data_IF_573414330545
#
_entry.id   IF_573414330545
#
_cell.length_a   1.000
_cell.length_b   1.000
_cell.length_c   1.000
_cell.angle_alpha   90.00
_cell.angle_beta   90.00
_cell.angle_gamma   90.00
#
_symmetry.space_group_name_H-M   'P 1'
#
loop_
_entity.id
_entity.type
_entity.pdbx_description
1 polymer ?
#
# COMPACT_ATOMS: atom_id res chain seq x y z
N UNK A 1 24.33 56.73 -26.30
CA UNK A 1 23.92 55.82 -25.23
C UNK A 1 22.88 54.65 -26.30
N UNK A 2 23.82 53.30 -25.52
CA UNK A 2 23.69 52.05 -26.19
C UNK A 2 24.36 50.90 -25.95
N UNK A 3 24.47 51.45 -24.29
CA UNK A 3 24.76 49.89 -23.59
C UNK A 3 23.66 49.01 -22.76
N UNK A 4 22.38 49.68 -22.72
CA UNK A 4 21.43 49.10 -21.95
C UNK A 4 20.86 47.45 -22.41
N UNK A 5 20.91 47.48 -23.82
CA UNK A 5 20.54 46.54 -24.91
C UNK A 5 20.94 45.06 -24.87
N UNK A 6 21.97 45.37 -24.27
CA UNK A 6 22.92 43.90 -24.51
C UNK A 6 22.67 43.59 -23.32
N UNK A 7 22.93 43.62 -22.09
CA UNK A 7 22.84 43.21 -20.78
C UNK A 7 21.58 42.48 -20.33
N UNK A 8 20.24 43.13 -20.95
CA UNK A 8 18.49 42.92 -20.77
C UNK A 8 18.66 41.38 -22.16
N UNK A 9 19.64 41.26 -23.13
CA UNK A 9 19.55 39.97 -23.65
C UNK A 9 20.75 39.04 -23.09
N UNK A 10 20.93 38.95 -22.45
CA UNK A 10 22.38 38.51 -21.95
C UNK A 10 21.27 37.49 -20.58
N UNK A 11 20.89 38.40 -19.59
CA UNK A 11 20.04 38.51 -18.65
C UNK A 11 19.22 37.53 -19.16
N UNK A 12 18.07 37.99 -20.43
CA UNK A 12 17.19 36.80 -20.59
C UNK A 12 17.68 35.26 -21.52
N UNK A 13 18.60 35.72 -21.76
CA UNK A 13 19.50 34.37 -22.48
C UNK A 13 20.17 33.05 -20.79
N UNK A 14 20.25 33.50 -19.96
CA UNK A 14 20.83 33.25 -18.88
C UNK A 14 19.57 32.27 -18.21
N UNK A 15 18.41 33.23 -17.86
CA UNK A 15 17.05 32.36 -17.45
C UNK A 15 16.60 31.67 -18.15
N UNK A 16 16.54 31.88 -19.50
CA UNK A 16 16.51 30.68 -20.69
C UNK A 16 16.92 29.56 -20.44
N UNK A 17 18.46 29.14 -20.31
CA UNK A 17 19.28 28.70 -20.22
C UNK A 17 18.92 27.23 -18.56
N UNK A 18 18.91 28.15 -17.77
CA UNK A 18 18.70 27.88 -16.09
C UNK A 18 17.08 26.74 -16.27
N UNK A 19 16.07 27.51 -17.29
CA UNK A 19 14.23 27.05 -17.31
C UNK A 19 14.82 25.62 -18.10
N UNK A 20 15.83 25.81 -18.85
CA UNK A 20 16.24 24.53 -19.94
C UNK A 20 16.55 22.97 -19.10
N UNK A 21 17.67 23.85 -18.38
CA UNK A 21 18.35 23.02 -17.47
C UNK A 21 17.09 22.20 -16.44
N UNK A 22 16.49 23.15 -16.25
CA UNK A 22 15.68 22.24 -14.62
C UNK A 22 14.32 21.45 -15.43
N UNK A 23 14.48 21.44 -17.31
CA UNK A 23 13.18 21.13 -17.38
C UNK A 23 13.76 19.60 -18.09
N UNK A 24 15.14 19.50 -18.43
CA UNK A 24 15.91 18.62 -18.64
C UNK A 24 16.01 17.89 -17.83
N UNK A 25 16.64 17.99 -16.26
CA UNK A 25 16.72 18.18 -15.06
C UNK A 25 15.39 17.04 -14.58
N UNK A 26 13.82 17.52 -15.02
CA UNK A 26 13.38 17.52 -14.52
C UNK A 26 12.23 16.04 -15.73
N UNK A 27 12.46 16.01 -16.95
CA UNK A 27 12.74 14.63 -17.60
C UNK A 27 13.53 13.26 -17.24
N UNK A 28 14.42 13.78 -16.49
CA UNK A 28 15.85 12.89 -16.23
C UNK A 28 15.12 12.08 -15.05
N UNK A 29 15.01 13.23 -13.90
CA UNK A 29 14.01 12.41 -12.69
C UNK A 29 13.18 11.78 -13.06
N UNK A 30 12.04 12.28 -13.90
CA UNK A 30 10.72 11.40 -13.92
C UNK A 30 11.53 9.71 -15.07
N UNK A 31 11.81 10.30 -16.28
CA UNK A 31 12.28 9.16 -17.03
C UNK A 31 12.90 7.98 -15.56
N UNK A 32 13.93 8.36 -14.75
CA UNK A 32 13.96 7.57 -13.60
C UNK A 32 13.08 6.61 -12.83
N UNK A 33 12.18 7.76 -12.22
CA UNK A 33 11.50 7.39 -11.69
C UNK A 33 10.07 6.31 -12.12
N UNK A 34 10.27 5.99 -13.74
CA UNK A 34 9.55 5.20 -14.48
C UNK A 34 10.42 4.31 -14.78
N UNK A 35 11.05 4.14 -14.45
CA UNK A 35 12.19 2.72 -15.02
C UNK A 35 12.66 2.44 -13.55
N UNK A 36 12.37 2.92 -12.26
CA UNK A 36 12.12 2.22 -10.92
C UNK A 36 10.65 1.25 -10.80
N UNK A 37 9.80 2.48 -11.26
CA UNK A 37 8.65 1.38 -11.24
C UNK A 37 8.18 0.36 -12.12
N UNK A 38 8.77 0.74 -13.26
CA UNK A 38 8.95 -0.84 -14.28
C UNK A 38 9.76 -1.95 -13.89
N UNK A 39 10.84 -1.39 -13.04
CA UNK A 39 11.73 -2.80 -12.27
C UNK A 39 10.86 -3.32 -11.00
N UNK A 40 10.24 -2.37 -10.71
CA UNK A 40 9.33 -2.70 -9.32
C UNK A 40 8.25 -3.72 -8.99
N UNK A 41 7.24 -2.90 -11.00
CA UNK A 41 6.64 -3.99 -11.35
C UNK A 41 7.10 -5.25 -11.66
N UNK A 42 7.59 -5.35 -12.23
CA UNK A 42 8.80 -6.41 -12.82
C UNK A 42 8.49 -7.72 -11.42
N UNK A 43 9.30 -6.99 -10.69
CA UNK A 43 9.90 -7.83 -9.46
C UNK A 43 8.42 -8.33 -8.51
N UNK A 44 7.31 -7.49 -8.34
CA UNK A 44 5.93 -7.56 -8.29
C UNK A 44 5.45 -8.89 -8.56
N UNK A 45 5.37 -9.10 -10.01
CA UNK A 45 4.79 -10.12 -10.97
C UNK A 45 5.98 -11.34 -10.80
N UNK A 46 6.91 -11.48 -10.75
CA UNK A 46 8.03 -12.43 -10.47
C UNK A 46 7.16 -13.14 -8.98
N UNK A 47 7.29 -12.37 -8.13
CA UNK A 47 7.11 -12.37 -6.49
C UNK A 47 5.42 -12.75 -6.30
N UNK A 48 4.80 -13.06 -7.22
CA UNK A 48 2.90 -13.45 -7.04
C UNK A 48 3.03 -14.53 -6.49
N UNK A 49 3.68 -15.29 -7.01
CA UNK A 49 3.08 -16.72 -6.61
C UNK A 49 4.23 -17.23 -5.29
N UNK A 50 5.73 -16.58 -5.46
CA UNK A 50 6.49 -17.06 -4.05
C UNK A 50 7.03 -16.02 -3.45
N UNK A 51 7.62 -15.70 -2.74
CA UNK A 51 8.15 -14.63 -2.07
C UNK A 51 9.68 -14.72 -2.41
N UNK A 52 10.27 -13.23 -2.86
CA UNK A 52 11.19 -13.17 -3.53
C UNK A 52 12.07 -12.50 -2.74
N UNK A 53 13.21 -13.34 -1.86
CA UNK A 53 14.12 -12.60 -1.29
C UNK A 53 15.59 -12.06 -2.14
N UNK A 54 15.52 -10.93 -1.95
CA UNK A 54 16.95 -9.86 -2.59
C UNK A 54 17.80 -9.56 -1.47
N UNK A 55 18.77 -10.46 -1.17
CA UNK A 55 19.53 -9.81 -0.27
C UNK A 55 19.00 -9.98 0.76
N UNK A 56 18.99 -9.05 1.89
CA UNK A 56 18.32 -9.22 3.19
C UNK A 56 16.79 -8.34 3.19
N UNK A 57 16.41 -8.57 1.78
CA UNK A 57 14.76 -7.90 1.75
C UNK A 57 13.78 -8.75 0.92
N UNK A 58 12.92 -9.32 1.64
CA UNK A 58 12.12 -10.34 1.51
C UNK A 58 10.68 -9.79 1.10
N UNK A 59 10.13 -9.48 -0.13
CA UNK A 59 9.24 -9.16 -0.73
C UNK A 59 7.88 -10.38 -0.15
N UNK A 60 6.75 -10.30 -0.02
CA UNK A 60 6.09 -11.34 0.36
C UNK A 60 5.13 -10.98 -0.77
N UNK A 61 4.23 -11.95 -1.74
CA UNK A 61 3.29 -12.17 -2.33
C UNK A 61 1.99 -11.33 -2.08
N UNK A 62 2.05 -10.99 -0.73
CA UNK A 62 0.83 -10.15 -0.43
C UNK A 62 0.78 -8.66 -0.71
N UNK A 63 2.33 -8.26 -0.60
CA UNK A 63 2.72 -6.78 -0.46
C UNK A 63 3.14 -6.40 -2.03
N UNK A 64 3.50 -7.48 -2.90
CA UNK A 64 3.27 -7.11 -4.36
C UNK A 64 1.99 -7.19 -5.13
N UNK A 65 0.84 -8.16 -4.45
CA UNK A 65 -0.87 -7.74 -4.68
C UNK A 65 -1.19 -6.70 -4.49
N UNK A 66 -0.08 -6.29 -3.28
CA UNK A 66 -1.25 -4.84 -2.63
C UNK A 66 -0.66 -3.34 -3.61
N UNK A 67 0.88 -3.81 -3.94
CA UNK A 67 1.49 -2.84 -4.72
C UNK A 67 0.76 -2.52 -6.19
N UNK A 68 0.53 -3.80 -7.12
CA UNK A 68 0.27 -3.80 -8.73
C UNK A 68 -1.84 -3.02 -8.22
N UNK A 69 -2.13 -3.06 -6.78
CA UNK A 69 -4.05 -3.38 -6.79
C UNK A 69 -3.51 -1.69 -6.53
N UNK A 70 -3.00 -1.08 -5.85
CA UNK A 70 -2.93 0.24 -5.41
C UNK A 70 -2.31 1.08 -6.75
N UNK A 71 -1.59 0.77 -7.56
CA UNK A 71 -1.07 1.24 -8.65
C UNK A 71 -2.07 1.48 -9.47
N UNK A 72 -2.83 0.42 -10.20
CA UNK A 72 -4.37 0.25 -10.93
C UNK A 72 -5.32 0.93 -10.39
N UNK A 73 -5.83 1.42 -8.80
CA UNK A 73 -6.56 2.50 -8.23
C UNK A 73 -5.76 3.80 -8.26
N UNK A 74 -4.89 3.89 -8.15
CA UNK A 74 -4.53 4.99 -8.52
C UNK A 74 -4.47 6.02 -10.02
N UNK A 75 -4.13 4.72 -10.93
CA UNK A 75 -4.53 5.27 -12.75
C UNK A 75 -5.76 5.37 -12.76
N UNK A 76 -6.84 4.80 -12.12
CA UNK A 76 -7.92 4.94 -12.46
C UNK A 76 -8.90 6.08 -11.90
N UNK A 77 -8.36 6.72 -10.19
CA UNK A 77 -8.62 7.46 -9.31
C UNK A 77 -8.05 9.14 -9.81
N UNK A 78 -6.83 8.70 -10.23
CA UNK A 78 -6.30 10.22 -11.11
C UNK A 78 -7.09 10.90 -11.94
N UNK A 79 -7.41 10.13 -13.21
CA UNK A 79 -8.28 10.85 -14.04
C UNK A 79 -9.85 11.54 -13.81
N UNK A 80 -10.38 10.47 -12.70
CA UNK A 80 -11.93 10.93 -12.37
C UNK A 80 -11.72 11.71 -11.19
N UNK A 81 -10.87 12.36 -10.15
CA UNK A 81 -10.45 13.43 -9.71
C UNK A 81 -10.51 14.47 -9.98
N UNK A 82 -9.41 14.39 -11.20
CA UNK A 82 -9.16 15.33 -12.43
C UNK A 82 -10.43 15.89 -12.80
N UNK A 83 -11.57 15.43 -13.53
CA UNK A 83 -12.38 15.13 -14.02
C UNK A 83 -13.46 16.15 -13.15
N UNK A 84 -13.32 15.44 -12.03
CA UNK A 84 -14.35 16.38 -10.46
C UNK A 84 -13.59 17.45 -10.33
N UNK A 85 -12.39 17.99 -10.24
CA UNK A 85 -11.85 19.08 -10.20
C UNK A 85 -12.17 20.29 -11.07
N UNK A 86 -12.17 19.91 -12.54
CA UNK A 86 -12.80 20.54 -13.62
C UNK A 86 -13.93 21.10 -13.70
N UNK A 87 -15.03 20.17 -13.58
CA UNK A 87 -16.05 20.64 -13.65
C UNK A 87 -16.81 20.91 -11.90
N UNK A 88 -15.85 20.92 -10.59
CA UNK A 88 -16.09 21.56 -9.60
C UNK A 88 -15.48 23.12 -9.57
N UNK A 89 -14.41 23.30 -10.23
CA UNK A 89 -14.16 24.73 -10.07
C UNK A 89 -13.77 25.60 -11.14
N UNK A 90 -14.82 24.54 -12.55
CA UNK A 90 -14.41 25.18 -13.92
C UNK A 90 -13.23 26.02 -14.48
N UNK A 91 -12.16 25.19 -14.04
CA UNK A 91 -10.81 25.78 -14.44
C UNK A 91 -10.54 24.60 -14.97
N UNK A 92 -9.48 25.08 -16.35
CA UNK A 92 -9.25 23.91 -17.39
C UNK A 92 -7.57 24.03 -16.85
N UNK A 93 -7.82 22.64 -16.46
CA UNK A 93 -6.49 22.17 -15.82
C UNK A 93 -5.84 21.77 -17.04
N UNK A 94 -4.65 22.56 -17.24
CA UNK A 94 -3.84 22.30 -18.47
C UNK A 94 -2.73 21.03 -17.79
N UNK A 95 -2.27 20.01 -18.82
CA UNK A 95 -2.20 18.53 -18.55
C UNK A 95 -0.85 18.48 -18.03
N UNK A 96 -0.27 19.79 -18.32
CA UNK A 96 1.25 19.94 -17.65
C UNK A 96 1.41 20.51 -15.89
N UNK A 97 0.54 21.13 -15.61
CA UNK A 97 0.20 21.87 -14.14
C UNK A 97 -0.33 20.30 -13.16
N UNK A 98 -1.12 19.47 -14.17
CA UNK A 98 -1.62 18.44 -13.42
C UNK A 98 -0.29 17.21 -13.21
N UNK A 99 0.83 16.85 -13.97
CA UNK A 99 1.73 16.13 -14.03
C UNK A 99 2.68 16.51 -12.81
N UNK A 100 3.04 18.06 -12.44
CA UNK A 100 3.80 18.35 -11.22
C UNK A 100 3.28 18.21 -9.77
N UNK A 101 1.38 18.47 -10.09
CA UNK A 101 0.96 18.30 -8.95
C UNK A 101 0.67 16.53 -8.41
N UNK A 102 0.48 15.78 -9.45
CA UNK A 102 0.53 14.48 -9.16
C UNK A 102 1.88 14.03 -8.83
N UNK A 103 3.55 14.52 -9.07
CA UNK A 103 4.62 14.30 -8.86
C UNK A 103 4.69 14.51 -7.15
N UNK A 104 4.17 16.12 -6.99
CA UNK A 104 4.86 16.15 -5.83
C UNK A 104 3.18 15.07 -4.66
N UNK A 105 2.25 14.98 -4.62
CA UNK A 105 1.36 14.33 -4.31
C UNK A 105 1.63 12.80 -3.96
N UNK A 106 2.78 12.55 -5.08
CA UNK A 106 3.17 10.60 -5.00
C UNK A 106 4.81 10.64 -4.33
N UNK A 107 5.12 11.88 -4.20
CA UNK A 107 6.49 12.88 -3.70
C UNK A 107 6.41 12.44 -1.96
N UNK A 108 5.03 13.12 -1.87
CA UNK A 108 4.91 13.26 -0.30
C UNK A 108 3.98 12.25 0.29
N UNK A 109 3.51 11.29 -0.45
CA UNK A 109 3.06 9.66 0.14
C UNK A 109 4.00 9.32 0.07
N UNK A 110 4.77 8.98 -1.17
CA UNK A 110 6.02 8.24 -0.48
C UNK A 110 7.01 8.33 0.54
N UNK A 111 7.69 9.45 1.15
CA UNK A 111 8.06 10.04 1.83
C UNK A 111 7.24 9.64 3.57
N UNK A 112 6.38 10.20 3.50
CA UNK A 112 5.41 9.69 4.48
C UNK A 112 5.72 7.75 4.99
N UNK A 113 5.12 7.22 3.86
CA UNK A 113 5.45 5.60 3.62
C UNK A 113 6.70 5.01 4.53
N UNK A 114 8.03 5.85 3.86
CA UNK A 114 9.09 5.22 4.16
C UNK A 114 9.47 5.61 6.18
N UNK A 115 8.94 6.69 6.32
CA UNK A 115 8.85 7.30 7.60
C UNK A 115 7.87 6.45 8.74
N UNK A 116 7.28 5.71 8.29
CA UNK A 116 6.01 5.05 8.67
C UNK A 116 6.75 3.62 9.14
N UNK A 117 6.83 3.36 8.09
CA UNK A 117 8.29 1.81 8.00
C UNK A 117 9.40 1.95 8.91
N UNK A 118 10.10 2.85 9.29
CA UNK A 118 10.91 3.25 9.99
C UNK A 118 10.38 2.96 11.50
N UNK A 119 9.09 3.69 11.67
CA UNK A 119 8.64 3.62 12.98
C UNK A 119 7.99 2.77 13.62
N UNK A 120 7.59 1.66 12.42
CA UNK A 120 7.00 0.32 13.25
C UNK A 120 8.03 -0.80 13.45
N UNK A 121 9.32 -0.23 12.43
CA UNK A 121 10.21 -1.03 12.61
C UNK A 121 11.35 -0.43 13.85
N UNK A 122 11.02 0.29 14.55
CA UNK A 122 11.81 1.44 15.81
C UNK A 122 10.82 1.38 17.07
N UNK A 123 9.61 0.72 16.71
CA UNK A 123 8.59 1.31 17.76
C UNK A 123 9.24 0.45 19.07
N UNK A 124 8.94 0.88 20.09
CA UNK A 124 9.59 0.04 21.32
C UNK A 124 8.39 -0.88 21.63
N UNK A 125 9.39 -2.01 21.85
CA UNK A 125 8.76 -3.24 22.07
C UNK A 125 7.06 -2.93 23.18
N UNK A 126 6.16 -3.55 22.52
CA UNK A 126 4.88 -3.00 23.17
C UNK A 126 5.20 -3.79 24.78
N UNK A 127 4.02 -2.77 26.00
CA UNK A 127 4.66 -3.28 27.25
C UNK A 127 4.41 -4.56 27.15
N UNK A 128 5.57 -5.77 27.63
CA UNK A 128 4.21 -7.08 28.09
C UNK A 128 3.21 -6.91 29.41
N UNK A 129 2.33 -6.97 28.55
CA UNK A 129 1.01 -6.86 29.94
C UNK A 129 1.67 -8.38 30.67
N UNK A 130 1.88 -8.27 31.92
CA UNK A 130 2.61 -10.01 32.18
C UNK A 130 0.34 -10.62 31.94
N UNK A 131 0.50 -12.00 31.72
CA UNK A 131 -0.71 -12.25 31.53
C UNK A 131 -1.51 -12.50 32.46
N UNK A 132 -2.46 -11.86 32.54
CA UNK A 132 -3.48 -11.65 33.83
C UNK A 132 -3.53 -13.78 34.55
N UNK A 133 -3.40 -13.22 35.75
CA UNK A 133 -3.78 -14.67 36.47
C UNK A 133 -5.30 -15.09 36.27
N UNK A 134 -4.89 -15.90 35.38
CA UNK A 134 -6.72 -16.89 34.90
C UNK A 134 -7.03 -17.36 36.48
N UNK A 135 -8.02 -16.30 37.05
CA UNK A 135 -8.72 -17.06 38.00
C UNK A 135 -9.36 -18.67 37.78
N UNK A 136 -9.14 -19.53 38.41
CA UNK A 136 -9.57 -20.84 37.91
C UNK A 136 -10.64 -20.74 37.45
N UNK A 137 -11.39 -21.59 36.37
CA UNK A 137 -12.48 -21.77 35.92
C UNK A 137 -13.44 -21.77 36.86
N UNK A 138 -14.53 -21.24 37.29
CA UNK A 138 -15.77 -20.99 38.21
C UNK A 138 -16.02 -23.09 37.98
N UNK A 139 -16.58 -23.91 39.06
CA UNK A 139 -16.31 -25.32 38.36
C UNK A 139 -17.61 -25.49 37.82
N UNK A 140 -17.44 -25.95 36.64
CA UNK A 140 -18.46 -26.16 35.85
C UNK A 140 -19.43 -26.87 36.12
N UNK A 141 -20.69 -26.36 36.29
CA UNK A 141 -21.63 -27.62 36.73
C UNK A 141 -21.75 -28.45 36.02
N UNK A 142 -21.18 -29.45 36.03
CA UNK A 142 -21.37 -30.78 34.61
C UNK A 142 -22.70 -31.30 34.80
N UNK A 143 -23.09 -30.99 33.50
CA UNK A 143 -24.40 -31.27 32.65
C UNK A 143 -24.87 -32.59 33.18
N UNK A 144 -26.10 -32.75 33.96
CA UNK A 144 -26.17 -34.27 34.61
C UNK A 144 -26.02 -35.43 33.63
N UNK A 145 -24.71 -36.03 34.41
CA UNK A 145 -23.97 -36.85 33.64
C UNK A 145 -25.41 -37.69 33.14
N UNK A 146 -25.57 -37.61 32.02
CA UNK A 146 -26.98 -38.89 31.29
C UNK A 146 -26.32 -40.24 31.96
N UNK A 147 -27.07 -41.30 32.85
CA UNK A 147 -26.58 -42.23 33.04
C UNK A 147 -26.27 -43.04 31.99
N UNK A 148 -25.45 -43.98 32.40
CA UNK A 148 -25.56 -44.90 31.23
C UNK A 148 -26.63 -46.02 31.63
N UNK A 149 -27.18 -46.28 30.58
CA UNK A 149 -28.23 -47.10 31.00
C UNK A 149 -27.73 -48.34 31.13
N UNK A 150 -28.49 -48.67 32.45
CA UNK A 150 -28.04 -50.04 33.01
C UNK A 150 -28.60 -51.01 32.01
N UNK A 151 -26.97 -51.50 31.90
CA UNK A 151 -27.53 -52.88 30.66
C UNK A 151 -28.31 -54.29 31.04
N UNK A 152 -29.42 -53.64 30.39
CA UNK A 152 -31.17 -54.43 29.65
C UNK A 152 -30.31 -55.77 28.77
N UNK A 153 -31.22 -56.76 29.28
CA UNK A 153 -30.86 -57.76 28.73
C UNK A 153 -31.70 -57.99 27.94
N UNK A 154 -31.54 -58.42 26.70
CA UNK A 154 -32.27 -58.43 25.26
C UNK A 154 -33.60 -59.12 25.67
N UNK A 155 -34.56 -58.52 25.29
CA UNK A 155 -36.26 -58.77 25.66
C UNK A 155 -36.71 -59.87 24.23
N UNK A 156 -37.12 -60.71 24.29
CA UNK A 156 -37.73 -61.58 23.42
C UNK A 156 -38.71 -60.81 22.04
N UNK A 157 -39.04 -59.42 22.53
CA UNK A 157 -39.63 -58.62 21.65
C UNK A 157 -38.39 -57.70 20.64
N UNK A 158 -37.29 -57.95 20.97
CA UNK A 158 -36.32 -57.00 20.50
C UNK A 158 -36.17 -58.19 18.36
N UNK A 159 -36.89 -58.50 18.14
CA UNK A 159 -36.89 -59.30 16.88
C UNK A 159 -37.81 -58.96 15.99
N UNK A 160 -38.47 -57.83 16.37
CA UNK A 160 -39.34 -57.40 15.02
C UNK A 160 -39.33 -55.81 15.20
N UNK A 161 -38.32 -55.43 15.45
CA UNK A 161 -37.88 -53.98 14.96
C UNK A 161 -37.09 -53.60 14.13
N UNK A 162 -36.77 -55.10 13.53
CA UNK A 162 -35.58 -55.03 11.93
C UNK A 162 -36.39 -55.24 10.95
N UNK A 163 -37.69 -54.95 10.33
CA UNK A 163 -38.31 -54.84 9.44
C UNK A 163 -38.28 -53.72 8.99
#
# INVERSE_FOLDING_TARGET
MSSNNNDNNGAVGAVILVLAGLYVLGIFVFAFLIFITFVTTFLAILAWRKPLTIGKWTLAPEEARAFVWRGICCVLLTPAFLLLVNIALNVTIQLDFTTALIGYMFGSLGIEMLISHDKDRNAPPAPHTPPEPQLPAPPRQSLPRQKPESFRFARWDDEEERE
#
